data_IF_838530895134
#
_entry.id   IF_838530895134
#
_cell.length_a   1.000
_cell.length_b   1.000
_cell.length_c   1.000
_cell.angle_alpha   90.00
_cell.angle_beta   90.00
_cell.angle_gamma   90.00
#
_symmetry.space_group_name_H-M   'P 1'
#
loop_
_entity.id
_entity.type
_entity.pdbx_description
1 polymer ?
#
# COMPACT_ATOMS: atom_id res chain seq x y z
N UNK A 1 0.62 14.13 16.36
CA UNK A 1 0.03 13.05 16.47
C UNK A 1 -0.34 11.97 14.85
N UNK A 2 0.90 11.85 14.04
CA UNK A 2 0.98 10.81 13.13
C UNK A 2 0.17 9.99 13.10
N UNK A 3 -1.14 9.31 12.56
CA UNK A 3 -1.32 8.05 12.88
C UNK A 3 -2.44 7.41 11.57
N UNK A 4 -2.39 7.92 10.69
CA UNK A 4 -2.98 7.23 9.06
C UNK A 4 -1.98 7.89 8.06
N UNK A 5 -1.19 6.79 6.81
CA UNK A 5 -2.71 6.30 5.55
C UNK A 5 -3.06 5.47 6.29
N UNK A 6 -4.28 5.65 5.32
CA UNK A 6 -5.68 4.61 5.40
C UNK A 6 -5.87 4.10 3.75
N UNK A 7 -5.48 2.94 3.48
CA UNK A 7 -5.59 2.16 2.32
C UNK A 7 -7.56 1.95 2.54
N UNK A 8 -8.07 2.79 1.29
CA UNK A 8 -9.45 2.66 1.26
C UNK A 8 -9.81 1.66 0.52
N UNK A 9 -9.02 1.24 -0.34
CA UNK A 9 -9.09 -0.24 -1.86
C UNK A 9 -7.96 -0.39 -2.06
N UNK A 10 -7.96 -1.68 -2.08
CA UNK A 10 -7.06 -3.07 -2.64
C UNK A 10 -7.82 -3.96 -3.29
N UNK A 11 -7.58 -3.60 -4.94
CA UNK A 11 -8.35 -4.51 -5.40
C UNK A 11 -7.37 -5.04 -6.77
N UNK A 12 -7.37 -6.47 -6.50
CA UNK A 12 -7.44 -7.58 -7.90
C UNK A 12 -7.85 -7.11 -9.22
N UNK A 13 -6.78 -6.39 -10.38
CA UNK A 13 -7.73 -6.66 -11.38
C UNK A 13 -6.83 -7.68 -12.50
N UNK A 14 -6.82 -8.90 -13.14
CA UNK A 14 -5.78 -9.95 -13.30
C UNK A 14 -4.87 -10.32 -12.88
N UNK A 15 -3.32 -9.79 -13.42
CA UNK A 15 -2.23 -10.03 -12.81
C UNK A 15 -2.00 -8.42 -11.97
N UNK A 16 -2.46 -7.62 -11.69
CA UNK A 16 -2.66 -6.30 -11.10
C UNK A 16 -3.32 -5.77 -9.76
N UNK A 17 -2.48 -5.59 -8.90
CA UNK A 17 -2.96 -5.21 -7.36
C UNK A 17 -2.86 -3.75 -7.42
N UNK A 18 -4.17 -2.81 -7.62
CA UNK A 18 -4.35 -1.55 -7.15
C UNK A 18 -4.46 -1.41 -5.77
N UNK A 19 -3.67 -0.55 -5.20
CA UNK A 19 -3.92 -0.31 -3.72
C UNK A 19 -4.20 1.33 -4.29
N UNK A 20 -5.17 1.65 -3.26
CA UNK A 20 -5.21 3.31 -3.24
C UNK A 20 -5.65 3.92 -1.66
N UNK A 21 -4.96 4.81 -1.13
CA UNK A 21 -4.71 5.45 0.22
C UNK A 21 -4.89 7.07 0.26
N UNK A 22 -5.04 7.65 1.38
CA UNK A 22 -4.84 8.50 1.63
C UNK A 22 -3.90 9.07 2.29
N UNK A 23 -3.45 10.47 2.66
CA UNK A 23 -2.34 10.22 3.94
C UNK A 23 -2.79 11.40 4.61
N UNK A 24 -2.66 11.43 5.66
CA UNK A 24 -3.03 12.78 6.71
C UNK A 24 -1.66 13.81 6.66
N UNK A 25 -2.66 14.80 6.66
CA UNK A 25 -1.48 16.53 6.74
C UNK A 25 -2.35 17.69 5.38
N UNK A 26 -1.95 18.71 5.78
CA UNK A 26 -2.20 19.50 4.71
C UNK A 26 -0.99 19.55 3.42
N UNK A 27 -0.18 18.41 3.07
CA UNK A 27 0.78 17.98 2.21
C UNK A 27 0.80 17.42 2.23
N UNK A 28 0.88 16.81 0.39
CA UNK A 28 1.10 15.15 0.36
C UNK A 28 2.90 15.18 0.73
N UNK A 29 2.84 13.53 0.72
CA UNK A 29 4.22 13.21 1.02
C UNK A 29 5.08 13.48 -0.30
N UNK A 30 6.31 13.13 -0.55
CA UNK A 30 6.95 13.51 -1.67
C UNK A 30 7.31 12.08 -2.07
N UNK A 31 6.85 10.92 -0.93
CA UNK A 31 7.48 9.19 -1.80
C UNK A 31 6.03 9.05 -0.55
N UNK A 32 5.45 8.22 -1.64
CA UNK A 32 5.02 6.82 -0.99
C UNK A 32 5.20 5.50 -1.42
N UNK A 33 5.79 5.01 -0.31
CA UNK A 33 6.00 3.42 -0.65
C UNK A 33 5.00 2.23 0.59
N UNK A 34 4.96 1.41 -0.59
CA UNK A 34 3.91 0.47 -0.25
C UNK A 34 4.32 -1.46 -0.42
N UNK A 35 4.41 -1.96 0.26
CA UNK A 35 4.37 -3.73 0.53
C UNK A 35 3.07 -4.13 0.60
N UNK A 36 2.74 -5.57 -0.33
CA UNK A 36 1.93 -6.05 -0.01
C UNK A 36 2.13 -7.54 0.52
N UNK A 37 1.76 -8.13 1.42
CA UNK A 37 2.03 -9.49 1.67
C UNK A 37 0.57 -10.22 1.94
N UNK A 38 0.50 -11.59 1.19
CA UNK A 38 -0.52 -12.03 1.16
C UNK A 38 -0.03 -13.67 2.06
N UNK A 39 -0.05 -14.50 2.85
CA UNK A 39 0.31 -15.81 3.34
C UNK A 39 -0.30 -16.73 2.90
N UNK A 40 0.36 -17.61 2.21
CA UNK A 40 -0.48 -18.79 1.63
C UNK A 40 -0.27 -19.75 2.12
N UNK A 41 -1.70 -20.91 1.87
CA UNK A 41 -1.51 -22.07 2.52
C UNK A 41 -0.26 -23.15 2.89
N UNK A 42 -0.13 -23.88 3.79
CA UNK A 42 1.39 -24.42 4.12
C UNK A 42 1.76 -25.38 2.51
N UNK A 43 3.24 -24.70 2.05
CA UNK A 43 3.58 -25.40 0.97
C UNK A 43 3.32 -24.81 -0.15
N UNK A 44 2.77 -23.40 -0.38
CA UNK A 44 2.91 -22.49 -1.06
C UNK A 44 3.94 -21.33 -0.80
N UNK A 45 4.51 -20.71 -1.89
CA UNK A 45 4.72 -19.34 -1.73
C UNK A 45 3.89 -18.62 -1.59
N UNK A 46 4.25 -17.21 -0.65
CA UNK A 46 3.86 -16.61 -0.30
C UNK A 46 3.77 -14.86 -1.58
N UNK A 47 2.87 -14.48 -1.34
CA UNK A 47 2.59 -13.05 -2.38
C UNK A 47 3.15 -12.11 -2.24
N UNK A 48 4.20 -11.33 -2.29
CA UNK A 48 5.07 -10.23 -2.23
C UNK A 48 4.70 -9.40 -3.17
N UNK A 49 4.44 -8.09 -3.20
CA UNK A 49 5.09 -7.36 -4.16
C UNK A 49 4.96 -5.98 -3.48
N UNK A 50 5.58 -5.07 -4.23
CA UNK A 50 5.64 -3.46 -3.66
C UNK A 50 5.57 -2.50 -5.00
N UNK A 51 5.31 -1.38 -4.66
CA UNK A 51 5.53 0.00 -5.67
C UNK A 51 5.67 1.11 -4.77
N UNK A 52 5.96 2.00 -5.53
CA UNK A 52 6.23 3.19 -5.21
C UNK A 52 4.47 4.21 -5.90
N UNK A 53 3.98 4.38 -4.96
CA UNK A 53 2.56 4.99 -5.12
C UNK A 53 2.71 6.29 -5.84
N UNK A 54 2.13 6.99 -7.00
CA UNK A 54 1.87 8.04 -7.63
C UNK A 54 0.45 8.76 -6.78
N UNK A 55 1.01 10.00 -6.68
CA UNK A 55 -0.09 10.80 -6.50
C UNK A 55 -1.19 11.12 -7.12
N UNK A 56 -2.67 10.97 -6.98
CA UNK A 56 -3.95 11.11 -7.49
C UNK A 56 -4.84 12.23 -6.40
N UNK A 57 -4.88 13.82 -6.54
CA UNK A 57 -5.73 14.49 -5.83
C UNK A 57 -4.22 14.58 -4.93
N UNK A 58 -5.41 14.31 -3.37
CA UNK A 58 -5.37 14.64 -2.50
C UNK A 58 -4.58 12.78 -1.64
N UNK A 59 -4.64 12.15 -2.48
CA UNK A 59 -4.72 10.73 -2.18
C UNK A 59 -3.32 10.01 -2.71
N UNK A 60 -3.14 8.92 -3.06
CA UNK A 60 -2.07 8.20 -3.66
C UNK A 60 -2.50 6.75 -4.15
N UNK A 61 -2.23 6.33 -5.11
CA UNK A 61 -2.35 5.05 -5.91
C UNK A 61 -1.22 4.29 -6.30
N UNK A 62 -1.11 2.98 -5.56
CA UNK A 62 0.60 2.11 -6.42
C UNK A 62 -0.50 0.77 -7.06
N UNK A 63 0.24 0.88 -8.12
CA UNK A 63 -0.04 -0.68 -9.01
C UNK A 63 1.01 -1.48 -9.20
N UNK A 64 0.79 -2.48 -8.17
CA UNK A 64 2.03 -3.55 -8.18
C UNK A 64 1.11 -4.78 -9.15
N UNK A 65 2.49 -4.70 -10.07
CA UNK A 65 2.49 -5.90 -10.79
C UNK A 65 2.83 -7.56 -10.57
N UNK A 66 2.43 -8.60 -11.14
CA UNK A 66 2.86 -9.74 -11.05
C UNK A 66 2.55 -10.40 -9.76
N UNK A 67 1.67 -10.53 -9.28
CA UNK A 67 1.25 -10.31 -7.87
C UNK A 67 1.02 -12.00 -7.17
N UNK A 68 0.71 -12.59 -7.63
CA UNK A 68 0.37 -14.32 -7.59
C UNK A 68 -0.85 -14.35 -6.11
N UNK A 69 -1.40 -13.34 -5.63
CA UNK A 69 -2.38 -12.58 -5.37
C UNK A 69 -3.54 -13.34 -5.45
N UNK A 70 -4.34 -13.59 -4.58
CA UNK A 70 -6.14 -13.92 -4.76
C UNK A 70 -6.80 -12.97 -3.42
N UNK A 71 -8.15 -12.77 -3.76
CA UNK A 71 -8.96 -12.01 -2.95
C UNK A 71 -8.98 -12.77 -1.89
N UNK A 72 -8.90 -11.95 -0.61
CA UNK A 72 -8.94 -12.47 0.75
C UNK A 72 -7.93 -11.62 1.52
N UNK A 73 -7.44 -11.76 2.94
CA UNK A 73 -7.26 -11.01 3.55
C UNK A 73 -5.49 -11.33 3.21
N UNK A 74 -4.82 -9.87 3.89
CA UNK A 74 -3.28 -9.50 3.07
C UNK A 74 -3.11 -8.24 4.67
N UNK A 75 -1.56 -8.36 4.26
CA UNK A 75 -1.39 -7.46 5.01
C UNK A 75 -0.64 -6.76 3.85
N UNK A 76 -0.40 -5.06 4.40
CA UNK A 76 0.15 -4.15 3.50
C UNK A 76 1.37 -3.30 4.95
N UNK A 77 2.44 -3.00 4.31
CA UNK A 77 2.88 -2.14 4.87
C UNK A 77 3.61 -0.78 4.08
N UNK A 78 3.92 0.22 4.50
CA UNK A 78 4.44 1.21 3.77
C UNK A 78 5.09 2.08 4.68
N UNK A 79 5.52 3.43 3.80
CA UNK A 79 6.81 4.21 4.20
C UNK A 79 6.03 5.85 3.65
N UNK A 80 5.86 6.90 3.96
CA UNK A 80 5.48 7.77 3.74
C UNK A 80 6.93 8.96 4.03
N UNK A 81 7.22 9.65 3.23
CA UNK A 81 8.71 10.32 3.27
C UNK A 81 8.34 11.35 2.54
N UNK A 82 8.42 12.43 4.15
CA UNK A 82 8.51 14.36 3.38
C UNK A 82 9.86 14.81 3.88
N UNK A 83 10.01 15.87 2.87
CA UNK A 83 11.50 16.31 2.96
C UNK A 83 11.58 17.78 3.63
N UNK A 84 10.61 18.50 3.86
CA UNK A 84 10.83 19.68 4.37
C UNK A 84 9.49 20.29 5.34
N UNK A 85 9.56 20.18 6.64
CA UNK A 85 10.69 19.50 7.34
C UNK A 85 10.74 17.40 6.80
N UNK A 86 12.07 17.27 6.88
CA UNK A 86 11.78 15.80 7.21
C UNK A 86 11.22 14.77 7.74
N UNK A 87 10.46 13.90 7.59
CA UNK A 87 9.65 13.27 8.10
C UNK A 87 9.15 11.71 7.33
N UNK A 88 9.77 10.95 8.28
CA UNK A 88 8.90 9.47 7.52
C UNK A 88 8.04 9.24 8.36
N UNK A 89 6.94 8.24 8.07
CA UNK A 89 5.68 7.64 8.63
C UNK A 89 5.79 6.33 8.23
N UNK A 90 6.38 5.06 8.76
CA UNK A 90 5.85 3.82 8.52
C UNK A 90 4.79 3.07 9.31
N UNK A 91 3.98 2.33 8.94
CA UNK A 91 2.43 1.73 9.28
C UNK A 91 2.39 0.51 8.27
N UNK A 92 2.06 -0.77 8.98
CA UNK A 92 1.11 -1.43 8.92
C UNK A 92 -0.20 -1.59 9.09
N UNK A 93 -1.13 -2.27 8.11
CA UNK A 93 -2.46 -2.28 7.88
C UNK A 93 -2.84 -3.54 7.47
N UNK A 94 -4.00 -4.38 8.42
CA UNK A 94 -4.47 -5.48 7.86
C UNK A 94 -5.35 -5.13 7.21
N UNK A 95 -5.42 -6.18 5.69
CA UNK A 95 -6.53 -5.59 4.57
C UNK A 95 -7.57 -6.76 4.08
N UNK A 96 -8.23 -6.69 3.15
CA UNK A 96 -8.97 -7.66 2.13
C UNK A 96 -8.92 -6.97 0.61
N UNK A 97 -8.29 -7.96 0.02
CA UNK A 97 -8.12 -7.89 -1.18
C UNK A 97 -8.73 -8.23 -2.46
N UNK A 98 -9.97 -7.10 -2.48
CA UNK A 98 -11.22 -7.70 -3.51
C UNK A 98 -11.20 -7.80 -4.91
#
# INVERSE_FOLDING_TARGET
>A
MSVRPNIQSLVLDGKELTVKGETDGDHMPTAVFVVVVQDAPAGQAKAVASAIADRVGSGWRAVLQDTEFKKGPAQTLGVEARIAPFESTTWVQSVTIV
#
